data_IF_580417156444
#
_entry.id   IF_580417156444
#
_cell.length_a   1.000
_cell.length_b   1.000
_cell.length_c   1.000
_cell.angle_alpha   90.00
_cell.angle_beta   90.00
_cell.angle_gamma   90.00
#
_symmetry.space_group_name_H-M   'P 1'
#
loop_
_entity.id
_entity.type
_entity.pdbx_description
1 polymer ?
#
# COMPACT_ATOMS: atom_id res chain seq x y z
N UNK A 1 -32.82 -28.18 -0.01
CA UNK A 1 -31.97 -26.87 0.52
C UNK A 1 -30.49 -26.84 -0.13
N UNK A 2 -30.30 -27.56 -0.76
CA UNK A 2 -28.64 -26.55 -1.29
C UNK A 2 -28.99 -25.78 -2.49
N UNK A 3 -29.60 -25.79 -3.05
CA UNK A 3 -29.85 -25.12 -4.50
C UNK A 3 -29.86 -23.37 -3.68
N UNK A 4 -30.54 -23.56 -2.59
CA UNK A 4 -30.72 -21.56 -1.97
C UNK A 4 -29.64 -21.56 -1.12
N UNK A 5 -29.05 -22.52 -0.89
CA UNK A 5 -27.52 -21.90 -0.18
C UNK A 5 -26.19 -21.86 -1.14
N UNK A 6 -26.51 -22.57 -2.32
CA UNK A 6 -24.88 -22.54 -3.05
C UNK A 6 -25.25 -21.09 -3.70
N UNK A 7 -26.80 -20.29 -3.95
CA UNK A 7 -27.19 -18.80 -4.34
C UNK A 7 -26.15 -18.31 -3.46
N UNK A 8 -26.49 -18.01 -1.95
CA UNK A 8 -26.79 -16.79 -1.19
C UNK A 8 -24.91 -17.06 -1.16
N UNK A 9 -24.12 -18.08 -1.08
CA UNK A 9 -22.15 -18.65 -1.21
C UNK A 9 -21.75 -17.92 -2.53
N UNK A 10 -23.20 -17.67 -3.59
CA UNK A 10 -22.51 -17.13 -4.83
C UNK A 10 -22.58 -15.78 -4.97
N UNK A 11 -23.94 -14.91 -4.11
CA UNK A 11 -23.98 -13.94 -3.73
C UNK A 11 -22.79 -12.84 -2.63
N UNK A 12 -22.49 -14.02 -1.58
CA UNK A 12 -21.53 -13.34 -0.92
C UNK A 12 -20.25 -13.36 -1.47
N UNK A 13 -20.06 -14.03 -2.37
CA UNK A 13 -18.51 -13.67 -3.26
C UNK A 13 -18.38 -12.83 -4.01
N UNK A 14 -19.54 -11.83 -4.80
CA UNK A 14 -19.57 -10.59 -5.32
C UNK A 14 -19.20 -9.21 -4.34
N UNK A 15 -19.72 -9.47 -2.91
CA UNK A 15 -19.67 -8.65 -1.57
C UNK A 15 -18.37 -8.65 -0.97
N UNK A 16 -17.31 -8.92 -1.87
CA UNK A 16 -16.04 -8.57 -0.98
C UNK A 16 -15.35 -7.39 -1.58
N UNK A 17 -15.85 -6.28 -0.71
CA UNK A 17 -15.23 -4.52 -0.90
C UNK A 17 -13.75 -4.62 -0.90
N UNK A 18 -13.09 -3.75 -2.02
CA UNK A 18 -11.70 -3.50 -1.52
C UNK A 18 -11.74 -2.93 -0.17
N UNK A 19 -10.85 -3.18 0.58
CA UNK A 19 -10.08 -2.53 1.47
C UNK A 19 -9.64 -1.03 1.79
N UNK A 20 -9.89 -0.10 1.84
CA UNK A 20 -9.95 1.24 1.69
C UNK A 20 -10.24 2.01 2.98
N UNK A 21 -9.59 2.84 3.42
CA UNK A 21 -9.67 3.88 4.24
C UNK A 21 -9.18 5.67 4.08
N UNK A 22 -9.69 6.35 4.29
CA UNK A 22 -9.36 7.67 4.16
C UNK A 22 -9.26 8.50 5.77
N UNK A 23 -8.28 9.00 5.59
CA UNK A 23 -8.27 10.21 6.96
C UNK A 23 -7.97 11.52 6.31
N UNK A 24 -8.87 12.46 7.38
CA UNK A 24 -8.88 14.33 6.74
C UNK A 24 -7.74 14.78 7.63
N UNK A 25 -6.89 15.72 6.60
CA UNK A 25 -6.35 16.30 7.75
C UNK A 25 -6.97 17.77 8.03
N UNK A 26 -6.66 18.01 9.35
CA UNK A 26 -7.15 19.48 9.50
C UNK A 26 -6.21 20.38 10.03
N UNK A 27 -6.71 22.06 9.90
CA UNK A 27 -5.99 23.14 10.29
C UNK A 27 -6.64 23.43 11.79
N UNK A 28 -5.75 24.35 12.08
CA UNK A 28 -5.15 24.77 13.71
C UNK A 28 -6.69 24.91 14.07
N UNK A 29 -7.56 26.27 13.08
CA UNK A 29 -8.96 26.16 13.10
C UNK A 29 -10.49 25.46 12.72
N UNK A 30 -9.66 23.99 12.72
CA UNK A 30 -10.90 22.93 12.54
C UNK A 30 -11.31 22.72 11.09
N UNK A 31 -10.74 23.44 10.32
CA UNK A 31 -11.15 23.35 9.15
C UNK A 31 -10.21 22.08 8.04
N UNK A 32 -11.17 21.95 7.71
CA UNK A 32 -10.68 20.18 6.42
C UNK A 32 -9.99 20.88 5.26
N UNK A 33 -8.27 20.70 5.39
CA UNK A 33 -7.85 21.35 4.41
C UNK A 33 -6.68 20.58 3.44
N UNK A 34 -7.52 18.97 3.80
CA UNK A 34 -6.90 17.87 2.76
C UNK A 34 -7.26 16.68 3.29
N UNK A 35 -7.12 15.41 2.66
CA UNK A 35 -6.97 14.31 2.96
C UNK A 35 -6.43 13.19 1.98
N UNK A 36 -5.67 12.13 2.79
CA UNK A 36 -5.02 10.98 2.68
C UNK A 36 -5.91 9.81 2.40
N UNK A 37 -6.06 9.14 1.42
CA UNK A 37 -6.75 7.84 0.77
C UNK A 37 -5.57 6.89 0.49
N UNK A 38 -5.47 5.58 1.28
CA UNK A 38 -5.29 4.43 1.18
C UNK A 38 -6.30 2.93 0.50
N UNK A 39 -5.47 2.33 0.01
CA UNK A 39 -6.30 1.19 -0.81
C UNK A 39 -5.21 -0.10 -0.86
N UNK A 40 -5.62 -1.24 -0.42
CA UNK A 40 -4.71 -2.16 -0.73
C UNK A 40 -5.56 -3.67 -1.87
N UNK A 41 -5.06 -4.08 -3.21
CA UNK A 41 -5.98 -5.52 -3.63
C UNK A 41 -4.87 -6.15 -2.98
N UNK A 42 -5.86 -6.70 -2.55
CA UNK A 42 -5.25 -8.68 -2.31
C UNK A 42 -3.75 -9.29 -1.56
N UNK A 43 -3.75 -7.95 -0.30
CA UNK A 43 -2.75 -7.58 0.57
C UNK A 43 -3.90 -8.97 1.70
N UNK A 44 -3.19 -10.13 1.47
CA UNK A 44 -3.69 -11.32 2.21
C UNK A 44 -3.25 -11.43 3.66
N UNK A 45 -2.36 -10.37 3.87
CA UNK A 45 -1.31 -10.42 5.64
C UNK A 45 -0.69 -8.99 5.43
N UNK A 46 -1.42 -8.06 6.98
CA UNK A 46 -0.98 -6.77 7.19
C UNK A 46 -1.59 -5.86 6.42
N UNK A 47 -3.21 -6.45 6.20
CA UNK A 47 -3.70 -5.43 4.54
C UNK A 47 -4.14 -3.80 5.73
N UNK A 48 -4.23 -4.26 6.74
CA UNK A 48 -4.71 -3.03 7.91
C UNK A 48 -3.24 -2.23 8.11
N UNK A 49 -2.61 -2.83 8.26
CA UNK A 49 -1.29 -2.36 8.50
C UNK A 49 -0.56 -1.52 7.27
N UNK A 50 -0.60 -2.11 6.02
CA UNK A 50 -0.38 -1.30 4.79
C UNK A 50 -1.07 -0.44 4.46
N UNK A 51 -2.49 -0.19 4.92
CA UNK A 51 -3.47 0.71 4.93
C UNK A 51 -2.83 1.60 5.69
N UNK A 52 -2.70 1.45 7.20
CA UNK A 52 -2.06 2.36 8.42
C UNK A 52 -0.58 3.14 7.92
N UNK A 53 -0.02 2.85 7.25
CA UNK A 53 1.53 2.95 6.65
C UNK A 53 1.56 4.07 5.64
N UNK A 54 0.45 3.58 4.88
CA UNK A 54 0.44 4.60 3.87
C UNK A 54 -0.76 5.92 4.31
N UNK A 55 -1.34 5.69 4.58
CA UNK A 55 -2.03 7.20 5.65
C UNK A 55 -1.32 7.97 6.23
N UNK A 56 -0.56 7.29 7.20
CA UNK A 56 0.35 7.86 8.09
C UNK A 56 1.59 8.67 6.90
N UNK A 57 2.08 7.50 5.78
CA UNK A 57 3.23 8.66 4.79
C UNK A 57 2.76 9.68 4.18
N UNK A 58 1.30 9.40 3.99
CA UNK A 58 0.77 10.81 2.67
C UNK A 58 0.63 12.00 3.81
N UNK A 59 0.31 11.26 5.50
CA UNK A 59 -0.16 12.79 6.24
C UNK A 59 1.18 13.16 6.96
N UNK A 60 2.53 12.54 6.92
CA UNK A 60 3.30 13.08 7.98
C UNK A 60 4.07 14.19 7.60
N UNK A 61 3.73 14.79 6.57
CA UNK A 61 4.75 16.14 6.04
C UNK A 61 3.58 17.25 6.97
N UNK A 62 2.05 16.81 6.81
CA UNK A 62 0.93 18.12 7.62
C UNK A 62 0.89 17.44 8.71
N UNK A 63 1.05 16.66 9.40
CA UNK A 63 1.43 16.44 10.76
C UNK A 63 2.65 16.74 11.44
N UNK A 64 3.60 17.46 10.96
CA UNK A 64 5.11 17.96 10.79
C UNK A 64 4.46 19.31 11.27
N UNK A 65 3.97 19.89 10.26
CA UNK A 65 3.25 21.59 10.04
C UNK A 65 2.46 21.33 11.58
N UNK A 66 2.30 20.73 11.94
CA UNK A 66 0.77 21.17 13.11
C UNK A 66 -0.14 21.02 13.09
N UNK A 67 -0.65 20.31 11.39
CA UNK A 67 -2.16 20.17 11.10
C UNK A 67 -2.30 18.33 12.25
N UNK A 68 -3.94 18.23 12.14
CA UNK A 68 -4.08 17.42 13.21
C UNK A 68 -4.84 16.53 11.95
N UNK A 69 -4.74 15.15 11.99
CA UNK A 69 -5.79 14.04 11.24
C UNK A 69 -7.11 13.50 11.89
N UNK A 70 -7.92 12.91 11.25
CA UNK A 70 -9.30 12.21 11.85
C UNK A 70 -9.00 11.21 12.41
N UNK A 71 -7.88 10.16 11.79
CA UNK A 71 -7.33 8.80 12.89
C UNK A 71 -6.43 9.53 13.77
N UNK A 72 -6.45 9.35 14.99
CA UNK A 72 -5.74 9.49 15.83
C UNK A 72 -4.45 8.25 16.57
N UNK A 73 -4.70 7.14 16.18
CA UNK A 73 -4.36 6.02 16.41
C UNK A 73 -2.57 6.32 15.66
N UNK A 74 -2.72 6.47 14.51
CA UNK A 74 -1.80 6.93 13.30
C UNK A 74 -0.36 7.82 13.99
N UNK A 75 -1.16 8.62 15.28
CA UNK A 75 0.21 9.38 15.47
C UNK A 75 0.44 8.18 16.85
N UNK A 76 0.41 7.19 17.40
CA UNK A 76 1.01 6.09 17.83
C UNK A 76 1.59 5.06 17.85
N UNK A 77 1.73 4.67 16.70
CA UNK A 77 1.91 3.84 15.60
C UNK A 77 3.61 3.74 15.81
N UNK A 78 4.55 3.34 15.56
CA UNK A 78 5.91 3.00 15.24
C UNK A 78 5.72 2.72 13.78
N UNK A 79 5.89 3.59 12.80
CA UNK A 79 6.19 3.16 11.46
C UNK A 79 7.57 2.55 10.81
N UNK A 80 8.44 2.48 11.93
CA UNK A 80 9.97 2.08 11.69
C UNK A 80 9.90 1.11 10.31
N UNK A 81 10.58 1.15 9.22
CA UNK A 81 10.75 -0.34 8.61
C UNK A 81 11.86 -0.88 8.98
N UNK A 82 11.42 -2.41 9.74
CA UNK A 82 12.82 -3.36 9.64
C UNK A 82 14.17 -3.10 8.85
N UNK A 83 15.41 -2.94 8.49
CA UNK A 83 16.15 -3.33 8.07
C UNK A 83 15.90 -4.34 7.21
N UNK A 84 16.17 -4.57 6.06
CA UNK A 84 16.60 -5.59 4.94
C UNK A 84 17.81 -6.44 5.05
N UNK A 85 17.77 -8.05 4.76
CA UNK A 85 19.00 -8.49 4.77
C UNK A 85 20.53 -8.20 4.65
N UNK A 86 21.31 -7.88 5.01
CA UNK A 86 22.78 -7.55 4.05
C UNK A 86 22.87 -7.80 3.06
N UNK A 87 23.57 -6.04 2.13
CA UNK A 87 23.50 -6.14 0.48
C UNK A 87 21.78 -6.64 -0.18
N UNK A 88 21.22 -6.67 0.59
CA UNK A 88 19.77 -6.84 -0.02
C UNK A 88 18.49 -5.76 -0.04
N UNK A 89 18.04 -5.22 -0.80
CA UNK A 89 16.56 -4.47 -0.89
C UNK A 89 15.50 -5.12 -0.39
N UNK A 90 14.34 -4.85 0.22
CA UNK A 90 12.45 -5.02 0.35
C UNK A 90 12.47 -6.01 -1.05
N UNK A 91 11.80 -6.78 -1.07
CA UNK A 91 11.16 -6.80 -2.25
C UNK A 91 9.84 -7.84 -1.60
N UNK A 92 8.86 -8.49 -2.21
CA UNK A 92 7.51 -9.61 -1.76
C UNK A 92 8.00 -10.44 -1.39
N UNK A 93 8.79 -10.89 -2.46
CA UNK A 93 9.29 -12.51 -2.78
C UNK A 93 9.84 -12.86 -0.77
N UNK A 94 11.00 -11.60 -0.38
CA UNK A 94 11.81 -11.77 0.39
C UNK A 94 11.15 -11.60 1.48
N UNK A 95 10.48 -10.19 2.19
CA UNK A 95 9.26 -10.03 2.73
C UNK A 95 8.41 -11.07 3.13
N UNK A 96 7.63 -11.74 2.27
CA UNK A 96 7.00 -13.50 2.95
C UNK A 96 8.16 -14.25 2.98
N UNK A 97 9.30 -14.45 2.73
CA UNK A 97 10.07 -15.47 3.66
C UNK A 97 10.65 -14.99 4.85
N UNK A 98 11.11 -13.82 4.94
CA UNK A 98 11.51 -13.34 6.49
C UNK A 98 9.77 -13.41 7.33
N UNK A 99 8.35 -12.94 7.03
CA UNK A 99 7.47 -13.38 7.14
C UNK A 99 7.45 -14.73 8.19
N UNK A 100 7.22 -15.82 7.22
CA UNK A 100 6.75 -16.95 7.33
C UNK A 100 7.99 -17.72 8.17
N UNK A 101 9.53 -17.32 8.44
CA UNK A 101 10.57 -17.54 9.18
C UNK A 101 10.21 -17.19 10.64
N UNK A 102 9.45 -15.84 10.89
CA UNK A 102 8.99 -15.15 12.15
C UNK A 102 9.85 -14.35 12.29
N UNK A 103 10.84 -14.19 11.54
CA UNK A 103 11.90 -13.55 11.53
C UNK A 103 10.83 -11.97 11.75
N UNK A 104 10.27 -11.32 10.74
CA UNK A 104 9.22 -10.07 11.16
C UNK A 104 7.71 -10.21 11.99
N UNK A 105 7.27 -9.36 12.01
CA UNK A 105 5.83 -9.78 12.58
C UNK A 105 4.90 -9.17 11.02
N UNK A 106 3.75 -9.75 10.99
CA UNK A 106 2.29 -9.20 9.76
C UNK A 106 2.66 -8.16 10.48
N UNK A 107 2.55 -6.82 11.02
CA UNK A 107 2.62 -5.59 11.09
C UNK A 107 3.64 -4.99 9.94
N UNK A 108 4.61 -5.77 10.60
CA UNK A 108 5.89 -5.01 9.87
C UNK A 108 6.22 -5.41 8.50
N UNK A 109 5.60 -7.22 8.39
CA UNK A 109 5.42 -7.22 6.41
C UNK A 109 4.54 -6.13 6.01
N UNK A 110 2.94 -5.73 6.54
CA UNK A 110 2.25 -4.90 5.79
C UNK A 110 2.95 -3.58 5.64
N UNK A 111 3.81 -3.21 6.30
CA UNK A 111 4.41 -1.67 6.39
C UNK A 111 5.56 -2.17 5.12
N UNK A 112 6.30 -2.88 5.19
CA UNK A 112 7.21 -3.23 4.02
C UNK A 112 6.12 -3.19 2.45
N UNK A 113 5.50 -4.32 2.88
CA UNK A 113 4.76 -4.28 1.87
C UNK A 113 3.72 -3.12 1.16
N UNK A 114 3.44 -2.38 2.07
CA UNK A 114 3.01 -0.79 1.28
C UNK A 114 4.17 -0.06 1.21
N UNK A 115 5.34 0.29 1.88
CA UNK A 115 6.67 0.57 1.00
C UNK A 115 7.09 0.25 -0.18
N UNK A 116 7.46 -1.20 -0.34
CA UNK A 116 8.08 -1.52 -1.71
C UNK A 116 6.50 -1.06 -2.98
N UNK A 117 5.26 -1.13 -2.57
CA UNK A 117 4.43 -0.94 -3.76
C UNK A 117 4.49 0.37 -3.69
N UNK A 118 4.69 1.09 -2.75
CA UNK A 118 4.58 2.58 -3.21
C UNK A 118 5.71 3.08 -4.19
N UNK A 119 6.90 2.34 -3.81
CA UNK A 119 8.10 3.11 -4.72
C UNK A 119 7.71 1.84 -5.99
N UNK A 120 7.00 1.29 -6.31
CA UNK A 120 6.89 0.65 -7.61
C UNK A 120 5.72 1.87 -8.27
N UNK A 121 4.23 2.20 -7.66
CA UNK A 121 3.47 3.20 -8.19
C UNK A 121 4.09 4.36 -8.67
N UNK A 122 5.12 4.85 -7.99
CA UNK A 122 5.96 6.51 -8.56
C UNK A 122 6.98 6.20 -9.74
N UNK A 123 7.16 4.58 -10.05
CA UNK A 123 7.70 3.97 -11.55
C UNK A 123 6.58 4.10 -12.12
N UNK A 124 5.52 3.14 -12.14
CA UNK A 124 4.49 2.94 -13.41
C UNK A 124 3.52 3.59 -13.51
N UNK A 125 3.19 4.79 -12.63
CA UNK A 125 1.93 5.55 -12.40
C UNK A 125 2.33 7.06 -13.74
N UNK A 126 4.05 7.33 -13.31
CA UNK A 126 4.54 8.34 -14.60
C UNK A 126 4.91 7.84 -15.89
N UNK A 127 5.09 6.29 -15.73
CA UNK A 127 5.50 5.71 -17.01
C UNK A 127 4.11 5.36 -18.20
N UNK A 128 3.11 5.34 -17.27
CA UNK A 128 1.35 5.02 -18.23
C UNK A 128 1.42 6.68 -18.79
N UNK A 129 1.25 7.70 -17.65
CA UNK A 129 1.31 8.90 -18.77
C UNK A 129 1.98 9.24 -19.60
N UNK A 130 3.27 8.48 -19.23
CA UNK A 130 4.25 9.27 -20.60
C UNK A 130 3.86 8.32 -21.67
N UNK A 131 3.43 7.13 -21.17
CA UNK A 131 2.68 6.10 -22.60
C UNK A 131 1.39 6.96 -23.42
N UNK A 132 0.32 7.27 -22.21
CA UNK A 132 -0.81 7.64 -22.87
C UNK A 132 -0.60 9.03 -23.78
N UNK A 133 0.40 9.67 -23.12
CA UNK A 133 0.54 10.62 -24.15
C UNK A 133 2.05 10.85 -25.20
N UNK A 134 2.63 9.47 -25.34
CA UNK A 134 2.81 9.50 -26.78
C UNK A 134 4.83 9.91 -26.60
N UNK A 135 4.71 9.99 -25.44
CA UNK A 135 6.12 10.36 -25.07
C UNK A 135 7.51 9.14 -25.28
N UNK A 136 7.05 7.65 -24.64
CA UNK A 136 7.84 6.85 -24.71
C UNK A 136 6.37 5.76 -25.64
N UNK A 137 7.15 4.89 -26.38
CA UNK A 137 6.20 3.27 -27.16
C UNK A 137 6.25 2.92 -25.88
N UNK A 138 5.33 1.71 -26.51
CA UNK A 138 4.52 0.54 -25.65
C UNK A 138 6.20 -0.70 -25.51
N UNK A 139 7.20 -0.47 -26.08
CA UNK A 139 8.13 -0.91 -26.37
C UNK A 139 9.26 -0.52 -24.55
N UNK A 140 9.30 0.70 -24.85
CA UNK A 140 9.78 1.27 -23.42
C UNK A 140 9.00 1.14 -22.32
N UNK A 141 7.94 1.19 -22.64
CA UNK A 141 6.98 0.99 -21.54
C UNK A 141 6.89 -0.34 -20.99
N UNK A 142 7.02 -1.19 -21.59
CA UNK A 142 6.76 -3.19 -20.86
C UNK A 142 8.27 -2.72 -20.23
N UNK A 143 9.32 -2.24 -20.64
CA UNK A 143 10.77 -2.98 -20.03
C UNK A 143 10.59 -2.24 -18.99
N UNK A 144 9.75 -0.99 -18.66
CA UNK A 144 9.81 0.03 -17.34
C UNK A 144 9.24 -0.60 -16.05
N UNK A 145 8.24 -1.16 -17.08
CA UNK A 145 6.94 -2.05 -16.17
C UNK A 145 8.11 -3.27 -15.75
N UNK A 146 8.30 -4.28 -16.55
CA UNK A 146 9.32 -5.87 -16.13
C UNK A 146 10.36 -5.05 -15.21
N UNK A 147 11.51 -4.27 -15.32
CA UNK A 147 12.10 -3.86 -14.27
C UNK A 147 11.69 -3.54 -12.84
N UNK A 148 10.38 -2.32 -13.41
CA UNK A 148 10.00 -2.24 -12.03
C UNK A 148 9.25 -3.41 -10.86
N UNK A 149 8.31 -4.05 -11.84
CA UNK A 149 7.66 -5.46 -11.07
C UNK A 149 8.93 -6.49 -10.55
N UNK A 150 9.98 -6.61 -11.03
CA UNK A 150 11.34 -7.34 -10.82
C UNK A 150 12.04 -7.10 -9.23
N UNK A 151 11.78 -5.21 -9.23
CA UNK A 151 12.17 -4.89 -8.20
C UNK A 151 11.45 -4.95 -6.82
N UNK A 152 10.06 -4.72 -7.37
CA UNK A 152 8.98 -4.90 -6.32
C UNK A 152 8.70 -6.41 -5.73
N UNK A 153 8.51 -7.27 -6.72
CA UNK A 153 7.97 -8.91 -6.42
C UNK A 153 9.07 -9.77 -6.15
N UNK A 154 10.02 -9.57 -6.83
CA UNK A 154 11.37 -10.12 -6.54
C UNK A 154 11.38 -11.47 -7.26
N UNK A 155 10.75 -11.94 -8.53
CA UNK A 155 10.79 -13.06 -9.83
C UNK A 155 10.33 -11.93 -10.61
#
# INVERSE_FOLDING_TARGET
MYRNLLKIIIVLFFLSGCAERAVNITDKEGKIVGGCNAGFDWHFYGLQDSIDYMLYECAKDSIAKGFTISDERLLTLDFRLPKPPEGKSWNKKLAMHHFHKGNITERKLGYILAAIEYEYQKVVWPAEDDLANGKITQAEFNKIIKDAKFKWLGE
#
